data_IF_262514588041
#
_entry.id   IF_262514588041
#
_cell.length_a   1.000
_cell.length_b   1.000
_cell.length_c   1.000
_cell.angle_alpha   90.00
_cell.angle_beta   90.00
_cell.angle_gamma   90.00
#
_symmetry.space_group_name_H-M   'P 1'
#
loop_
_entity.id
_entity.type
_entity.pdbx_description
1 polymer ?
#
# COMPACT_ATOMS: atom_id res chain seq x y z
N UNK A 1 -10.25 -0.17 0.00
CA UNK A 1 -9.43 -0.85 -1.63
C UNK A 1 -8.46 0.34 -2.14
N UNK A 2 -7.24 0.55 -2.67
CA UNK A 2 -6.59 1.27 -3.48
C UNK A 2 -6.30 0.57 -4.80
N UNK A 3 -6.24 1.48 -5.43
CA UNK A 3 -4.94 1.32 -6.70
C UNK A 3 -4.17 1.80 -7.56
N UNK A 4 -3.60 1.70 -7.90
CA UNK A 4 -2.68 2.85 -8.74
C UNK A 4 -1.18 1.99 -8.13
N UNK A 5 -0.66 1.16 -7.55
CA UNK A 5 0.53 0.88 -7.11
C UNK A 5 1.40 0.28 -8.37
N UNK A 6 2.22 0.77 -7.89
CA UNK A 6 4.07 0.13 -9.14
C UNK A 6 3.70 -1.13 -8.87
N UNK A 7 4.25 -1.84 -9.77
CA UNK A 7 5.04 -3.45 -9.86
C UNK A 7 5.90 -3.93 -8.90
N UNK A 8 6.49 -2.83 -8.50
CA UNK A 8 7.75 -3.00 -7.30
C UNK A 8 7.01 -2.93 -6.07
N UNK A 9 5.97 -2.08 -5.80
CA UNK A 9 5.55 -1.87 -4.60
C UNK A 9 5.79 -3.50 -3.63
N UNK A 10 6.47 -3.29 -2.39
CA UNK A 10 6.54 -3.88 -1.44
C UNK A 10 5.34 -4.09 -0.26
N UNK A 11 5.70 -5.14 0.24
CA UNK A 11 4.45 -4.75 1.44
C UNK A 11 5.05 -3.71 2.82
N UNK A 12 6.45 -3.15 2.79
CA UNK A 12 7.22 -2.58 4.12
C UNK A 12 6.73 -0.88 3.21
N UNK A 13 6.46 -0.85 2.50
CA UNK A 13 6.18 0.40 1.67
C UNK A 13 4.47 0.56 1.72
N UNK A 14 4.15 -0.24 1.42
CA UNK A 14 2.38 -0.02 1.84
C UNK A 14 2.33 -0.07 3.00
N UNK A 15 2.94 -1.20 4.17
CA UNK A 15 2.65 -0.37 5.72
C UNK A 15 2.71 1.34 6.05
N UNK A 16 3.91 1.39 5.65
CA UNK A 16 4.86 2.52 5.61
C UNK A 16 3.66 4.07 5.43
N UNK A 17 2.97 3.80 4.10
CA UNK A 17 1.98 4.71 3.86
C UNK A 17 0.54 4.82 4.33
N UNK A 18 0.54 3.26 4.67
CA UNK A 18 -1.12 3.71 5.37
C UNK A 18 -0.75 3.60 7.01
N UNK A 19 0.46 3.06 7.49
CA UNK A 19 0.53 3.10 9.07
C UNK A 19 0.02 4.79 9.68
N UNK A 20 0.07 5.84 9.06
CA UNK A 20 0.03 7.08 9.80
C UNK A 20 -1.22 7.13 9.74
N UNK A 21 -2.48 6.64 9.79
CA UNK A 21 -3.79 6.63 9.46
C UNK A 21 -4.53 5.57 10.89
N UNK A 22 -3.71 5.00 11.15
CA UNK A 22 -3.98 3.97 12.15
C UNK A 22 -3.71 2.53 12.39
N UNK A 23 -3.90 2.21 13.21
CA UNK A 23 -3.14 0.60 13.77
C UNK A 23 -3.70 -0.72 12.84
N UNK A 24 -2.77 -0.79 12.01
CA UNK A 24 -3.14 -1.97 10.60
C UNK A 24 -2.93 -3.39 11.31
N UNK A 25 -4.56 -3.69 11.28
CA UNK A 25 -4.58 -5.31 11.10
C UNK A 25 -3.96 -6.09 10.29
N UNK A 26 -3.72 -5.49 8.93
CA UNK A 26 -3.95 -6.66 7.68
C UNK A 26 -3.62 -5.70 6.76
N UNK A 27 -2.38 -5.94 6.12
CA UNK A 27 -2.17 -5.24 4.81
C UNK A 27 -1.97 -6.18 3.65
N UNK A 28 -2.75 -6.06 2.59
CA UNK A 28 -2.31 -7.11 1.56
C UNK A 28 -1.75 -6.58 0.06
N UNK A 29 -0.72 -7.22 -0.76
CA UNK A 29 -1.28 -6.44 -1.81
C UNK A 29 -1.62 -7.82 -2.70
N UNK A 30 -2.51 -7.36 -3.45
CA UNK A 30 -2.95 -8.43 -4.44
C UNK A 30 -1.83 -8.77 -5.21
N UNK A 31 -1.22 -10.01 -5.51
CA UNK A 31 -0.66 -10.51 -6.85
C UNK A 31 -0.93 -11.20 -7.76
N UNK A 32 -0.05 -11.64 -8.70
CA UNK A 32 -0.93 -12.72 -9.43
C UNK A 32 -0.17 -14.22 -9.19
N UNK A 33 -1.16 -14.88 -9.73
CA UNK A 33 -0.84 -16.38 -9.04
C UNK A 33 0.55 -17.18 -9.58
N UNK A 34 0.42 -16.70 -10.70
CA UNK A 34 1.23 -17.74 -11.78
C UNK A 34 2.79 -16.58 -11.77
N UNK A 35 2.87 -15.76 -11.49
CA UNK A 35 4.19 -14.78 -11.80
C UNK A 35 4.72 -14.26 -10.08
N UNK A 36 3.67 -14.09 -9.26
CA UNK A 36 3.78 -13.50 -7.76
C UNK A 36 4.14 -12.00 -8.17
N UNK A 37 3.82 -11.33 -9.22
CA UNK A 37 3.94 -9.74 -9.33
C UNK A 37 2.96 -9.44 -9.00
N UNK A 38 2.84 -7.57 -8.41
CA UNK A 38 2.01 -7.28 -7.43
C UNK A 38 0.89 -7.04 -8.83
N UNK A 39 -0.70 -7.16 -8.69
CA UNK A 39 -1.15 -6.49 -9.82
C UNK A 39 -1.37 -4.98 -9.38
N UNK A 40 -1.10 -4.40 -8.97
CA UNK A 40 -1.29 -2.71 -8.86
C UNK A 40 -2.19 -2.22 -8.16
N UNK A 41 -3.05 -2.74 -6.99
CA UNK A 41 -3.78 -3.00 -5.91
C UNK A 41 -3.78 -3.89 -4.88
N UNK A 42 -4.46 -3.51 -3.58
CA UNK A 42 -4.02 -4.39 -2.33
C UNK A 42 -5.31 -3.87 -1.42
N UNK A 43 -5.39 -3.90 -0.45
CA UNK A 43 -5.96 -3.54 0.85
C UNK A 43 -5.50 -3.63 2.01
N UNK A 44 -5.79 -2.91 2.94
CA UNK A 44 -5.92 -2.40 4.36
C UNK A 44 -6.82 -2.31 5.28
N UNK A 45 -6.82 -3.63 6.11
CA UNK A 45 -7.60 -3.53 7.29
C UNK A 45 -6.97 -2.82 8.70
N UNK A 46 -7.99 -1.85 8.91
CA UNK A 46 -7.82 -1.20 10.07
C UNK A 46 -8.27 -1.66 11.67
N UNK A 47 -8.02 -1.58 12.76
CA UNK A 47 -8.79 -1.99 13.91
C UNK A 47 -9.86 -1.28 13.99
N UNK A 48 -9.93 -0.15 13.91
CA UNK A 48 -11.11 0.44 13.27
C UNK A 48 -11.82 1.42 12.35
N UNK A 49 -13.13 1.46 12.57
CA UNK A 49 -13.71 2.12 11.18
C UNK A 49 -13.26 3.70 10.67
N UNK A 50 -12.88 4.74 12.41
CA UNK A 50 -12.58 6.00 12.69
C UNK A 50 -11.37 6.01 11.61
N UNK A 51 -10.09 5.04 12.18
CA UNK A 51 -8.74 5.07 11.38
C UNK A 51 -9.02 4.76 9.61
N UNK A 52 -10.08 3.63 9.21
CA UNK A 52 -10.13 3.32 7.84
C UNK A 52 -10.91 4.62 7.15
N UNK A 53 -11.46 5.15 7.52
CA UNK A 53 -12.00 6.71 7.19
C UNK A 53 -11.06 7.70 6.86
N UNK A 54 -10.36 8.18 8.25
CA UNK A 54 -8.91 8.69 8.18
C UNK A 54 -8.14 8.68 6.71
N UNK A 55 -7.74 7.41 6.33
CA UNK A 55 -7.27 6.80 5.18
C UNK A 55 -7.87 7.25 4.02
N UNK A 56 -9.17 6.65 3.72
CA UNK A 56 -9.44 6.99 2.80
C UNK A 56 -9.97 8.87 2.61
N UNK A 57 -10.47 9.55 3.57
CA UNK A 57 -10.37 10.84 3.18
C UNK A 57 -9.43 11.26 3.10
N UNK A 58 -7.68 11.19 3.52
CA UNK A 58 -6.33 11.22 2.91
C UNK A 58 -6.15 10.67 1.91
N UNK A 59 -6.13 9.84 0.47
CA UNK A 59 -5.44 9.24 -0.17
C UNK A 59 -6.42 8.89 -1.24
N UNK A 60 -8.33 9.42 -0.93
CA UNK A 60 -8.98 9.43 -2.18
C UNK A 60 -8.27 10.07 -3.21
N UNK A 61 -8.69 9.70 -4.57
CA UNK A 61 -8.17 10.52 -5.60
C UNK A 61 -6.61 10.79 -5.86
N UNK A 62 -5.73 10.35 -4.55
CA UNK A 62 -3.95 10.42 -4.78
C UNK A 62 -3.47 9.63 -5.42
N UNK A 63 -2.55 9.60 -5.98
CA UNK A 63 -1.67 8.41 -6.82
C UNK A 63 -0.46 8.70 -5.53
N UNK A 64 -0.43 7.55 -5.02
CA UNK A 64 0.81 6.72 -4.60
C UNK A 64 1.87 6.52 -5.04
N UNK A 65 3.14 7.52 -5.17
CA UNK A 65 4.04 7.29 -5.67
C UNK A 65 4.58 6.80 -4.50
N UNK A 66 5.17 5.53 -4.75
CA UNK A 66 6.50 5.51 -4.03
C UNK A 66 7.63 5.62 -4.76
N UNK A 67 8.39 5.79 -3.45
CA UNK A 67 9.61 6.13 -4.09
C UNK A 67 11.07 5.01 -4.15
N UNK A 68 11.14 4.92 -5.48
CA UNK A 68 11.83 3.63 -5.41
C UNK A 68 13.80 4.56 -5.26
N UNK A 69 14.24 3.89 -4.44
CA UNK A 69 15.47 3.96 -3.78
C UNK A 69 16.51 2.48 -4.60
N UNK A 70 17.12 2.94 -5.56
CA UNK A 70 18.08 2.04 -5.79
C UNK A 70 19.36 2.61 -5.09
N UNK A 71 19.99 2.03 -4.54
CA UNK A 71 21.43 1.72 -4.25
C UNK A 71 22.51 0.49 -5.36
N UNK A 72 22.53 1.46 -5.52
CA UNK A 72 23.77 0.73 -6.63
C UNK A 72 25.67 0.50 -6.07
N UNK A 73 25.66 -0.81 -5.48
CA UNK A 73 26.91 -0.95 -4.70
C UNK A 73 28.08 -1.06 -5.87
N UNK A 74 28.99 -0.57 -5.85
CA UNK A 74 30.11 -0.40 -6.67
C UNK A 74 31.03 -1.54 -6.20
#
# INVERSE_FOLDING_TARGET
FFVGLSFYTTKVELKDVFSPFGVIEEARLVRDNQTGRPKGFGFVKYSSEVEAQKAVKAMDGREVVLKLILFSLN
#
